data_IF_140973912108
#
_entry.id   IF_140973912108
#
_cell.length_a   1.000
_cell.length_b   1.000
_cell.length_c   1.000
_cell.angle_alpha   90.00
_cell.angle_beta   90.00
_cell.angle_gamma   90.00
#
_symmetry.space_group_name_H-M   'P 1'
#
loop_
_entity.id
_entity.type
_entity.pdbx_description
1 polymer ?
#
# COMPACT_ATOMS: atom_id res chain seq x y z
N UNK A 1 5.08 20.50 -6.72
CA UNK A 1 4.94 20.76 -5.12
C UNK A 1 6.37 19.90 -4.63
N UNK A 2 6.31 18.57 -4.63
CA UNK A 2 7.62 17.68 -4.38
C UNK A 2 8.82 18.61 -4.10
N UNK A 3 8.99 19.00 -5.26
CA UNK A 3 10.23 19.18 -5.99
C UNK A 3 10.98 20.43 -5.52
N UNK A 4 10.15 21.65 -5.23
CA UNK A 4 10.97 22.25 -4.10
C UNK A 4 11.24 22.47 -3.33
N UNK A 5 10.17 21.06 -2.31
CA UNK A 5 10.42 20.62 -0.91
C UNK A 5 11.77 20.23 -0.37
N UNK A 6 12.01 18.91 -1.85
CA UNK A 6 12.93 18.21 -2.21
C UNK A 6 14.56 19.36 -2.48
N UNK A 7 14.40 20.67 -2.57
CA UNK A 7 15.70 21.68 -2.55
C UNK A 7 15.85 21.85 -1.19
N UNK A 8 14.98 21.75 0.15
CA UNK A 8 15.22 22.57 1.34
C UNK A 8 15.32 21.38 2.29
N UNK A 9 14.62 20.30 2.30
CA UNK A 9 14.44 19.26 2.95
C UNK A 9 15.05 17.80 2.66
N UNK A 10 15.78 17.45 3.26
CA UNK A 10 16.80 15.67 2.80
C UNK A 10 15.52 14.84 2.62
N UNK A 11 15.73 13.88 1.24
CA UNK A 11 14.71 13.37 0.76
C UNK A 11 14.43 12.32 1.86
N UNK A 12 15.58 11.83 3.16
CA UNK A 12 15.08 10.92 4.04
C UNK A 12 14.45 10.80 4.98
N UNK A 13 14.02 12.11 5.06
CA UNK A 13 13.37 13.22 5.96
C UNK A 13 11.84 13.42 5.63
N UNK A 14 11.73 13.07 4.33
CA UNK A 14 10.52 13.17 4.22
C UNK A 14 9.44 12.04 3.85
N UNK A 15 8.23 12.17 4.30
CA UNK A 15 7.04 11.28 3.85
C UNK A 15 5.71 12.17 3.11
N UNK A 16 5.41 11.12 2.11
CA UNK A 16 4.27 11.72 1.51
C UNK A 16 2.78 11.42 2.00
N UNK A 17 1.73 11.95 2.04
CA UNK A 17 0.39 11.37 2.49
C UNK A 17 -0.55 12.17 1.82
N UNK A 18 -1.34 11.37 0.94
CA UNK A 18 -1.86 11.61 0.35
C UNK A 18 -3.59 10.89 0.86
N UNK A 19 -4.10 12.10 0.63
CA UNK A 19 -5.99 11.47 0.67
C UNK A 19 -6.73 10.91 -0.34
N UNK A 20 -7.59 10.37 -0.62
CA UNK A 20 -7.91 9.01 -1.41
C UNK A 20 -9.78 9.65 -1.76
N UNK A 21 -10.11 11.00 -1.40
CA UNK A 21 -11.49 11.37 -1.60
C UNK A 21 -11.94 11.20 -3.13
N UNK A 22 -11.00 11.48 -3.82
CA UNK A 22 -10.96 11.65 -5.35
C UNK A 22 -10.69 10.59 -5.94
N UNK A 23 -9.61 9.41 -5.45
CA UNK A 23 -9.75 8.39 -6.38
C UNK A 23 -8.05 8.40 -7.03
N UNK A 24 -7.50 9.61 -6.26
CA UNK A 24 -6.01 9.60 -7.03
C UNK A 24 -4.96 9.55 -6.36
N UNK A 25 -5.06 9.03 -4.77
CA UNK A 25 -3.79 8.91 -4.09
C UNK A 25 -2.99 7.92 -4.60
N UNK A 26 -3.25 6.48 -5.20
CA UNK A 26 -2.35 5.69 -5.66
C UNK A 26 -1.32 6.35 -6.61
N UNK A 27 -1.95 7.17 -7.49
CA UNK A 27 -1.31 7.75 -8.46
C UNK A 27 -0.62 8.69 -8.38
N UNK A 28 -1.15 9.53 -7.11
CA UNK A 28 0.02 10.71 -6.59
C UNK A 28 1.36 10.04 -5.79
N UNK A 29 1.06 8.68 -4.92
CA UNK A 29 1.81 7.77 -4.08
C UNK A 29 2.90 6.98 -5.72
N UNK A 30 2.70 6.81 -6.96
CA UNK A 30 3.18 6.16 -8.29
C UNK A 30 4.05 7.32 -8.17
N UNK A 31 3.18 8.92 -8.70
CA UNK A 31 4.01 9.54 -9.31
C UNK A 31 5.82 10.15 -7.89
N UNK A 32 5.30 10.76 -7.05
CA UNK A 32 6.39 10.68 -5.83
C UNK A 32 7.00 9.20 -5.95
N UNK A 33 6.98 8.30 -6.09
CA UNK A 33 8.12 7.01 -5.90
C UNK A 33 8.69 7.67 -7.22
N UNK A 34 8.18 7.83 -7.91
CA UNK A 34 9.22 8.09 -9.38
C UNK A 34 9.55 9.45 -9.39
N UNK A 35 9.63 10.36 -8.78
CA UNK A 35 10.25 11.74 -8.60
C UNK A 35 11.07 11.17 -7.62
N UNK A 36 11.00 10.46 -6.21
CA UNK A 36 11.88 10.12 -5.35
C UNK A 36 13.06 9.27 -5.87
N UNK A 37 12.65 7.90 -6.63
CA UNK A 37 14.01 7.51 -6.91
C UNK A 37 14.61 8.17 -8.51
N UNK A 38 14.72 8.96 -9.13
CA UNK A 38 15.28 10.21 -9.58
C UNK A 38 16.01 10.72 -8.94
N UNK A 39 16.08 11.01 -7.70
CA UNK A 39 16.32 11.69 -6.51
C UNK A 39 17.38 10.86 -5.46
N UNK A 40 17.07 9.72 -5.24
CA UNK A 40 17.33 8.64 -4.50
C UNK A 40 17.14 7.07 -5.11
N UNK A 41 18.10 6.55 -4.99
CA UNK A 41 17.43 5.02 -4.70
C UNK A 41 17.90 4.92 -3.75
N UNK A 42 16.27 4.94 -3.23
CA UNK A 42 15.60 4.60 -1.58
C UNK A 42 15.13 3.12 -1.52
N UNK A 43 15.99 2.18 -0.27
CA UNK A 43 16.20 0.93 -0.58
C UNK A 43 14.81 0.76 0.61
N UNK A 44 14.16 1.74 1.03
CA UNK A 44 13.06 1.34 2.04
C UNK A 44 12.21 2.83 2.32
N UNK A 45 10.80 2.69 1.39
CA UNK A 45 10.72 3.51 0.88
C UNK A 45 9.27 3.33 2.59
N UNK A 46 9.41 4.20 3.47
CA UNK A 46 8.81 4.85 4.66
C UNK A 46 7.72 4.89 3.79
N UNK A 47 6.67 4.40 3.54
CA UNK A 47 4.93 4.94 3.54
C UNK A 47 4.30 4.76 4.43
N UNK A 48 3.54 6.02 5.14
CA UNK A 48 2.88 6.04 6.05
C UNK A 48 1.26 6.52 6.00
N UNK A 49 -0.03 5.80 5.83
CA UNK A 49 -1.17 6.12 5.61
C UNK A 49 -1.43 6.18 6.86
N UNK A 50 -2.01 7.42 7.70
CA UNK A 50 -2.50 7.88 8.85
C UNK A 50 -2.95 9.35 9.05
N UNK A 51 -4.07 9.77 9.14
CA UNK A 51 -4.38 11.53 9.66
C UNK A 51 -5.63 11.03 10.41
N UNK A 52 -5.96 11.34 11.49
CA UNK A 52 -6.73 11.19 12.58
C UNK A 52 -7.83 12.06 12.55
N UNK A 53 -7.59 13.32 11.59
CA UNK A 53 -8.35 14.82 11.41
C UNK A 53 -9.94 14.39 10.40
N UNK A 54 -10.35 13.75 10.07
CA UNK A 54 -11.69 13.87 9.10
C UNK A 54 -12.35 12.81 9.41
N UNK A 55 -13.62 13.25 10.36
CA UNK A 55 -14.81 12.69 10.35
C UNK A 55 -15.67 12.30 8.88
N UNK A 56 -15.92 10.77 8.53
CA UNK A 56 -17.28 11.29 7.66
C UNK A 56 -16.28 10.54 6.43
N UNK A 57 -15.29 11.27 6.27
CA UNK A 57 -14.86 11.03 4.66
C UNK A 57 -13.85 9.92 4.68
N UNK A 58 -14.14 9.01 3.39
CA UNK A 58 -13.32 8.16 3.00
C UNK A 58 -11.85 8.61 2.93
N UNK A 59 -11.16 9.17 3.75
CA UNK A 59 -10.05 10.50 3.73
C UNK A 59 -8.65 9.79 3.29
N UNK A 60 -8.42 8.50 4.07
CA UNK A 60 -6.65 8.13 4.01
C UNK A 60 -7.23 7.12 2.78
N UNK A 61 -6.01 7.09 1.83
CA UNK A 61 -5.90 5.67 1.33
C UNK A 61 -5.33 4.43 2.15
N UNK A 62 -6.16 3.51 1.69
CA UNK A 62 -6.20 1.93 2.88
C UNK A 62 -4.97 1.18 2.33
N UNK A 63 -4.55 1.27 3.36
CA UNK A 63 -2.66 0.39 3.52
C UNK A 63 -2.79 -1.18 2.32
N UNK A 64 -3.94 -1.51 2.27
CA UNK A 64 -3.49 -2.74 1.63
C UNK A 64 -3.95 -2.68 0.21
N UNK A 65 -4.42 -1.06 0.01
CA UNK A 65 -3.80 -0.80 -1.20
C UNK A 65 -2.75 -0.42 -1.91
N UNK A 66 -2.59 0.29 -0.64
CA UNK A 66 -1.05 0.75 -1.28
C UNK A 66 -0.11 -0.33 -1.07
N UNK A 67 -0.25 -1.58 -0.09
CA UNK A 67 1.48 -2.97 0.09
C UNK A 67 0.63 -3.39 -1.48
N UNK A 68 -0.76 -3.68 -1.86
CA UNK A 68 -1.26 -4.48 -2.72
C UNK A 68 -0.09 -3.80 -4.08
N UNK A 69 -0.15 -2.64 -4.66
CA UNK A 69 0.59 -2.00 -6.02
C UNK A 69 2.03 -2.02 -5.56
N UNK A 70 2.44 -1.39 -4.24
CA UNK A 70 3.58 -1.92 -3.96
C UNK A 70 4.52 -3.17 -4.54
N UNK A 71 3.76 -4.50 -3.96
CA UNK A 71 4.39 -5.89 -4.26
C UNK A 71 3.96 -6.28 -5.70
N UNK A 72 3.16 -5.55 -6.59
CA UNK A 72 3.18 -5.41 -7.98
C UNK A 72 3.89 -4.63 -8.56
N UNK A 73 4.39 -3.74 -7.97
CA UNK A 73 5.57 -2.98 -9.07
C UNK A 73 6.86 -3.41 -8.88
N UNK A 74 7.10 -4.76 -7.67
CA UNK A 74 8.32 -5.32 -7.04
C UNK A 74 9.05 -4.10 -6.30
N UNK A 75 8.22 -3.12 -5.55
CA UNK A 75 9.18 -2.80 -4.60
C UNK A 75 9.06 -3.81 -3.31
N UNK A 76 10.45 -3.12 -3.04
CA UNK A 76 10.56 -4.13 -1.58
C UNK A 76 9.70 -3.37 -0.22
N UNK A 77 8.76 -4.04 0.13
CA UNK A 77 7.82 -3.94 1.78
C UNK A 77 8.21 -4.61 2.55
N UNK A 78 8.31 -4.52 4.01
CA UNK A 78 8.57 -4.78 4.89
C UNK A 78 7.03 -5.40 5.45
N UNK A 79 6.21 -5.28 4.90
CA UNK A 79 4.55 -5.69 5.25
C UNK A 79 4.28 -6.91 4.56
N UNK A 80 3.96 -7.99 4.79
CA UNK A 80 3.01 -9.39 4.49
C UNK A 80 1.56 -8.84 3.99
N UNK A 81 1.67 -8.96 2.65
CA UNK A 81 0.24 -8.68 2.42
C UNK A 81 -1.22 -9.62 2.55
N UNK A 82 -0.78 -10.69 2.96
CA UNK A 82 -1.36 -11.94 3.27
C UNK A 82 -2.18 -11.69 4.70
N UNK A 83 -0.97 -11.59 5.94
CA UNK A 83 -1.85 -10.85 7.02
C UNK A 83 -1.83 -9.89 7.08
N UNK A 84 -2.22 -8.55 6.05
CA UNK A 84 -2.69 -7.29 6.44
C UNK A 84 -3.88 -7.41 6.05
N UNK A 85 -3.86 -7.99 4.74
CA UNK A 85 -5.94 -8.68 4.27
C UNK A 85 -6.79 -8.55 5.66
N UNK A 86 -5.67 -10.40 6.59
CA UNK A 86 -6.88 -10.88 7.13
C UNK A 86 -6.58 -9.76 8.72
N UNK A 87 -5.71 -8.80 8.88
CA UNK A 87 -6.22 -8.05 9.99
C UNK A 87 -7.03 -7.08 9.31
N UNK A 88 -7.58 -6.32 8.15
CA UNK A 88 -7.94 -5.74 7.73
C UNK A 88 -9.43 -6.14 7.81
N UNK A 89 -9.54 -7.54 6.97
CA UNK A 89 -11.29 -8.64 7.35
C UNK A 89 -11.34 -8.43 9.00
N UNK A 90 -10.55 -8.83 9.93
CA UNK A 90 -10.99 -9.17 10.95
C UNK A 90 -12.12 -7.82 11.60
N UNK A 91 -11.00 -6.37 11.48
CA UNK A 91 -11.50 -5.51 12.27
C UNK A 91 -12.83 -4.83 11.36
N UNK A 92 -13.07 -5.45 9.91
CA UNK A 92 -14.15 -5.13 9.17
C UNK A 92 -15.47 -5.84 9.82
N UNK A 93 -15.25 -6.79 10.21
CA UNK A 93 -16.14 -7.61 10.97
C UNK A 93 -16.14 -7.42 12.24
N UNK A 94 -15.48 -7.21 12.66
CA UNK A 94 -15.58 -6.50 14.17
C UNK A 94 -16.41 -5.26 14.34
N UNK A 95 -16.20 -4.50 13.63
CA UNK A 95 -17.01 -2.89 12.92
C UNK A 95 -18.03 -3.11 12.76
N UNK A 96 -18.49 -4.02 12.06
CA UNK A 96 -19.86 -4.29 11.43
C UNK A 96 -19.98 -3.45 10.34
N UNK A 97 -18.77 -3.33 9.73
CA UNK A 97 -18.77 -2.25 8.12
C UNK A 97 -18.02 -2.81 7.58
N UNK A 98 -17.84 -3.10 6.12
CA UNK A 98 -17.12 -3.52 5.10
C UNK A 98 -16.20 -2.35 5.00
N UNK A 99 -15.17 -3.17 4.83
CA UNK A 99 -13.83 -2.54 4.01
C UNK A 99 -13.68 -1.71 3.19
N UNK A 100 -13.67 -0.15 3.00
CA UNK A 100 -13.19 0.45 1.37
C UNK A 100 -11.88 -0.02 0.76
N UNK A 101 -10.99 -0.71 1.45
CA UNK A 101 -9.74 -1.48 0.37
C UNK A 101 -10.23 -2.13 -0.47
N UNK A 102 -9.64 -2.00 -1.88
CA UNK A 102 -10.53 -2.87 -3.10
C UNK A 102 -9.17 -4.19 -3.36
N UNK A 103 -8.23 -3.89 -2.84
CA UNK A 103 -7.63 -5.12 -2.76
C UNK A 103 -7.64 -6.45 -1.20
N UNK A 104 -8.30 -5.66 -0.41
CA UNK A 104 -8.96 -6.57 0.21
C UNK A 104 -10.45 -7.03 0.08
N UNK A 105 -11.35 -6.63 -0.38
CA UNK A 105 -12.39 -7.27 -1.22
C UNK A 105 -12.18 -8.16 -1.98
N UNK A 106 -10.91 -7.88 -3.12
CA UNK A 106 -10.94 -8.68 -4.06
C UNK A 106 -9.83 -10.16 -3.50
N UNK A 107 -9.08 -10.01 -2.41
CA UNK A 107 -8.15 -11.08 -1.98
C UNK A 107 -8.87 -11.95 -1.37
N UNK A 108 -9.53 -11.46 -0.17
CA UNK A 108 -10.32 -12.32 0.54
C UNK A 108 -11.35 -13.34 0.30
N UNK A 109 -11.83 -13.12 -0.79
CA UNK A 109 -12.50 -13.84 -1.47
C UNK A 109 -11.41 -15.22 -1.91
N UNK A 110 -9.95 -14.87 -2.45
CA UNK A 110 -9.44 -15.53 -2.66
C UNK A 110 -8.68 -16.33 -2.00
N UNK A 111 -8.24 -16.31 -0.38
CA UNK A 111 -7.72 -16.74 0.29
C UNK A 111 -8.76 -17.36 0.94
N UNK A 112 -10.13 -17.23 1.03
CA UNK A 112 -10.93 -17.92 1.44
C UNK A 112 -11.49 -19.33 0.78
N UNK A 113 -10.86 -19.24 -0.52
CA UNK A 113 -10.93 -20.25 -1.66
C UNK A 113 -9.78 -21.45 -1.24
N UNK A 114 -8.45 -20.41 -1.63
CA UNK A 114 -6.95 -21.54 -1.33
C UNK A 114 -7.04 -21.62 -0.20
N UNK A 115 -7.74 -22.29 1.20
CA UNK A 115 -7.29 -22.40 2.16
C UNK A 115 -7.99 -23.96 1.41
N UNK A 116 -8.62 -24.08 0.29
CA UNK A 116 -9.33 -25.17 0.11
C UNK A 116 -8.37 -25.96 -1.62
N UNK A 117 -8.01 -24.85 -1.82
CA UNK A 117 -7.20 -24.99 -2.91
C UNK A 117 -5.39 -24.98 -2.99
N UNK A 118 -5.04 -25.84 -2.36
CA UNK A 118 -3.28 -26.00 -2.44
C UNK A 118 -3.02 -26.12 -4.41
N UNK A 119 -2.35 -24.84 -4.13
CA UNK A 119 -1.76 -24.13 -5.23
C UNK A 119 -2.57 -23.13 -6.27
N UNK A 120 -2.54 -22.40 -5.84
CA UNK A 120 -1.77 -21.52 -7.04
C UNK A 120 -0.66 -20.72 -6.65
N UNK A 121 0.15 -20.47 -8.15
CA UNK A 121 1.79 -19.03 -7.73
C UNK A 121 1.21 -18.20 -7.61
N UNK A 122 0.94 -17.43 -6.51
CA UNK A 122 1.64 -16.06 -6.92
C UNK A 122 2.93 -16.26 -7.31
N UNK A 123 3.57 -15.83 -8.18
CA UNK A 123 5.06 -15.72 -8.75
C UNK A 123 5.63 -14.77 -7.90
N UNK A 124 5.82 -15.19 -6.37
CA UNK A 124 7.44 -14.80 -5.86
C UNK A 124 7.83 -15.05 -7.13
N UNK A 125 8.79 -13.62 -7.25
CA UNK A 125 10.24 -13.80 -7.96
C UNK A 125 11.30 -14.24 -7.16
N UNK A 126 11.01 -15.29 -6.89
CA UNK A 126 12.55 -16.06 -5.79
C UNK A 126 13.35 -17.07 -6.30
N UNK A 127 13.66 -16.67 -7.70
CA UNK A 127 15.00 -17.41 -8.45
C UNK A 127 16.27 -16.72 -8.50
N UNK A 128 17.02 -17.41 -7.53
CA UNK A 128 18.16 -18.29 -7.77
C UNK A 128 19.57 -16.74 -7.55
N UNK A 129 19.97 -15.98 -6.63
CA UNK A 129 21.54 -16.14 -6.67
C UNK A 129 22.03 -17.67 -6.99
N UNK A 130 22.46 -17.42 -8.05
CA UNK A 130 24.32 -17.96 -8.13
C UNK A 130 24.99 -17.13 -8.96
#
# INVERSE_FOLDING_TARGET
>A
MLEPVLDVVPIEKLAVQFHDIYGQALSNILLSLKILDKWFRLPDGLLHSGCPYAKGATGNVVTEDVAYMLNGLGVKVHVDLGKLIMAGDCISKHMGRPSSSKALISLSITLTNASKLKRFPVAVHGEKSL
#
